data_IF_539765064268
#
_entry.id   IF_539765064268
#
_cell.length_a   1.000
_cell.length_b   1.000
_cell.length_c   1.000
_cell.angle_alpha   90.00
_cell.angle_beta   90.00
_cell.angle_gamma   90.00
#
_symmetry.space_group_name_H-M   'P 1'
#
loop_
_entity.id
_entity.type
_entity.pdbx_description
1 polymer ?
#
# COMPACT_ATOMS: atom_id res chain seq x y z
N UNK A 1 -13.21 -4.99 -2.61
CA UNK A 1 -12.53 -5.55 -1.58
C UNK A 1 -13.50 -5.56 -0.24
N UNK A 2 -13.32 -6.31 0.71
CA UNK A 2 -14.27 -5.73 1.79
C UNK A 2 -12.60 -4.82 2.83
N UNK A 3 -12.90 -3.95 3.47
CA UNK A 3 -12.04 -3.12 4.45
C UNK A 3 -11.39 -4.58 5.51
N UNK A 4 -10.16 -4.03 5.89
CA UNK A 4 -9.90 -4.93 6.72
C UNK A 4 -8.83 -4.57 7.81
N UNK A 5 -8.69 -4.96 8.78
CA UNK A 5 -7.70 -4.19 9.90
C UNK A 5 -8.33 -3.08 10.41
N UNK A 6 -7.38 -2.49 11.35
CA UNK A 6 -8.01 -0.86 12.44
C UNK A 6 -7.46 0.34 11.44
N UNK A 7 -8.44 0.96 11.51
CA UNK A 7 -8.82 2.32 11.18
C UNK A 7 -7.54 3.09 11.52
N UNK A 8 -6.81 4.14 10.73
CA UNK A 8 -5.63 5.03 11.39
C UNK A 8 -6.49 5.83 12.38
N UNK A 9 -7.49 6.55 12.77
CA UNK A 9 -7.98 7.11 13.64
C UNK A 9 -7.63 5.88 15.03
N UNK A 10 -8.02 5.00 15.31
CA UNK A 10 -8.17 4.08 16.17
C UNK A 10 -6.59 3.48 16.91
N UNK A 11 -5.42 3.67 16.17
CA UNK A 11 -4.67 3.46 16.30
C UNK A 11 -3.49 4.57 17.66
N UNK A 12 -2.66 3.81 18.13
CA UNK A 12 -2.32 5.23 19.37
C UNK A 12 -0.68 5.98 18.57
N UNK A 13 -0.96 7.30 18.96
CA UNK A 13 -0.15 7.96 17.81
C UNK A 13 1.40 7.70 17.54
N UNK A 14 1.96 6.67 18.31
CA UNK A 14 2.90 5.86 17.92
C UNK A 14 2.63 4.67 16.72
N UNK A 15 1.12 3.93 16.77
CA UNK A 15 1.18 3.22 15.73
C UNK A 15 1.12 3.84 14.61
N UNK A 16 0.52 4.59 14.69
CA UNK A 16 0.34 6.38 13.76
C UNK A 16 1.16 6.93 12.86
N UNK A 17 2.56 6.90 13.59
CA UNK A 17 3.55 7.31 13.34
C UNK A 17 4.40 5.97 12.33
N UNK A 18 4.61 4.87 13.24
CA UNK A 18 4.63 3.54 12.44
C UNK A 18 4.05 3.10 10.97
N UNK A 19 2.97 3.82 10.77
CA UNK A 19 2.24 3.27 9.95
C UNK A 19 2.02 4.37 8.51
N UNK A 20 2.56 5.81 9.13
CA UNK A 20 3.07 6.64 8.26
C UNK A 20 4.62 6.67 7.90
N UNK A 21 5.40 6.09 8.07
CA UNK A 21 6.73 6.12 8.07
C UNK A 21 6.61 4.70 7.44
N UNK A 22 6.44 3.46 6.92
CA UNK A 22 5.76 2.48 6.46
C UNK A 22 5.48 3.40 5.05
N UNK A 23 4.10 4.02 4.82
CA UNK A 23 3.78 4.33 3.65
C UNK A 23 5.06 5.45 3.10
N UNK A 24 5.52 6.11 3.82
CA UNK A 24 6.49 6.65 2.82
C UNK A 24 7.65 5.64 2.96
N UNK A 25 8.09 4.85 3.53
CA UNK A 25 9.10 3.98 3.01
C UNK A 25 8.80 3.63 1.55
N UNK A 26 7.35 3.22 1.24
CA UNK A 26 7.24 2.78 -0.30
C UNK A 26 6.98 3.35 -1.30
N UNK A 27 6.39 4.76 -0.68
CA UNK A 27 5.85 5.77 -1.84
C UNK A 27 7.83 6.22 -1.95
N UNK A 28 8.50 6.95 -0.98
CA UNK A 28 9.97 6.95 -1.19
C UNK A 28 10.57 6.73 -2.39
N UNK A 29 10.26 6.01 -2.85
CA UNK A 29 10.87 4.99 -3.95
C UNK A 29 11.03 5.70 -5.04
N UNK A 30 9.60 6.61 -5.38
CA UNK A 30 9.90 7.65 -6.40
C UNK A 30 10.46 8.91 -6.50
N UNK A 31 10.77 9.43 -7.10
CA UNK A 31 11.28 10.96 -7.50
C UNK A 31 10.44 11.94 -6.13
N UNK A 32 11.77 12.69 -5.25
CA UNK A 32 11.20 13.10 -4.30
C UNK A 32 9.77 14.04 -4.15
N UNK A 33 10.41 14.72 -5.41
CA UNK A 33 8.91 15.56 -5.82
C UNK A 33 7.28 15.05 -5.81
N UNK A 34 7.63 13.67 -6.45
CA UNK A 34 6.19 13.43 -6.55
C UNK A 34 6.34 12.35 -5.29
N UNK A 35 6.77 11.94 -4.91
CA UNK A 35 6.59 11.48 -3.58
C UNK A 35 6.00 12.19 -2.69
N UNK A 36 6.60 13.38 -2.01
CA UNK A 36 5.73 14.84 -1.34
C UNK A 36 4.44 14.87 -1.81
N UNK A 37 4.45 15.17 -2.97
CA UNK A 37 2.49 14.81 -3.71
C UNK A 37 2.34 13.74 -3.05
N UNK A 38 2.42 12.97 -3.50
CA UNK A 38 1.81 11.87 -3.15
C UNK A 38 1.72 11.30 -1.46
N UNK A 39 2.45 11.75 -0.88
CA UNK A 39 2.51 11.40 0.92
C UNK A 39 1.07 12.97 1.66
N UNK A 40 0.91 13.76 0.74
CA UNK A 40 0.51 15.07 1.02
C UNK A 40 -1.14 14.51 0.65
N UNK A 41 -1.59 13.26 -0.48
CA UNK A 41 -2.32 13.08 -0.55
C UNK A 41 -2.84 12.25 0.38
N UNK A 42 -1.74 11.04 0.70
CA UNK A 42 -1.94 10.02 1.55
C UNK A 42 -2.64 10.68 2.91
N UNK A 43 -1.85 12.36 3.49
CA UNK A 43 -2.23 12.60 4.51
C UNK A 43 -3.95 13.07 4.57
N UNK A 44 -4.23 13.63 3.47
CA UNK A 44 -5.52 14.00 3.37
C UNK A 44 -6.31 12.72 3.48
N UNK A 45 -5.98 11.53 3.02
CA UNK A 45 -7.15 10.68 3.72
C UNK A 45 -6.84 9.65 4.41
N UNK A 46 -6.22 10.47 5.61
CA UNK A 46 -5.49 9.37 6.32
C UNK A 46 -6.22 8.25 7.69
N UNK A 47 -7.35 9.58 7.84
CA UNK A 47 -8.64 9.08 8.54
C UNK A 47 -9.24 7.93 8.41
N UNK A 48 -9.03 7.82 6.78
CA UNK A 48 -9.80 6.66 6.23
C UNK A 48 -9.12 5.22 5.46
N UNK A 49 -7.88 5.13 6.35
CA UNK A 49 -7.17 4.32 5.94
C UNK A 49 -6.79 3.68 6.96
N UNK A 50 -6.69 2.05 6.40
CA UNK A 50 -6.79 1.44 7.56
C UNK A 50 -5.17 0.22 7.62
N UNK A 51 -4.57 -0.37 8.63
CA UNK A 51 -3.71 -1.20 8.81
C UNK A 51 -4.50 -2.78 9.51
N UNK A 52 -3.95 -3.47 8.18
CA UNK A 52 -4.24 -5.05 8.82
C UNK A 52 -3.13 -6.22 8.66
N UNK A 53 -2.99 -6.73 10.05
CA UNK A 53 -1.70 -7.46 10.14
C UNK A 53 -2.27 -9.05 10.20
N UNK A 54 -1.62 -10.16 9.95
CA UNK A 54 -1.84 -11.56 10.24
C UNK A 54 -0.09 -11.95 10.55
N UNK A 55 -0.04 -12.93 11.36
CA UNK A 55 0.77 -13.93 11.68
C UNK A 55 1.61 -13.38 13.11
N UNK A 56 2.60 -13.76 13.42
CA UNK A 56 3.01 -13.31 14.42
C UNK A 56 3.71 -12.03 14.89
N UNK A 57 4.48 -11.98 15.64
CA UNK A 57 4.83 -10.39 16.37
C UNK A 57 6.90 -10.60 16.74
N UNK A 58 6.84 -11.89 17.03
CA UNK A 58 8.14 -12.14 17.27
C UNK A 58 9.52 -11.39 16.33
N UNK A 59 10.85 -11.65 16.47
CA UNK A 59 11.71 -11.40 15.75
C UNK A 59 11.81 -12.10 14.46
N UNK A 60 11.35 -13.87 14.76
CA UNK A 60 11.45 -14.96 14.04
C UNK A 60 10.26 -14.90 13.27
N UNK A 61 9.34 -14.43 13.70
CA UNK A 61 8.08 -14.67 12.96
C UNK A 61 7.65 -14.54 11.78
N UNK A 62 6.74 -15.39 10.96
CA UNK A 62 6.28 -14.78 9.67
C UNK A 62 4.84 -13.74 9.62
N UNK A 63 4.78 -12.83 9.05
CA UNK A 63 3.80 -11.62 8.80
C UNK A 63 3.13 -11.38 7.60
N UNK A 64 2.27 -11.11 7.65
CA UNK A 64 1.66 -10.26 6.46
C UNK A 64 1.11 -8.91 6.89
N UNK A 65 1.04 -7.67 6.60
CA UNK A 65 0.55 -7.15 6.95
C UNK A 65 -0.02 -5.77 5.54
N UNK A 66 -1.31 -5.23 5.48
CA UNK A 66 -1.65 -4.39 4.39
C UNK A 66 -2.20 -3.13 4.63
N UNK A 67 -1.77 -1.95 4.50
CA UNK A 67 -1.94 -0.43 4.34
C UNK A 67 -2.76 -0.20 3.07
N UNK A 68 -4.07 0.25 3.52
CA UNK A 68 -4.99 0.13 2.30
C UNK A 68 -6.09 1.33 2.17
N UNK A 69 -6.27 2.19 1.41
CA UNK A 69 -7.26 2.76 0.76
C UNK A 69 -6.89 4.57 1.45
N UNK A 70 -7.30 5.24 0.46
CA UNK A 70 -7.54 5.71 -0.53
C UNK A 70 -6.91 5.77 -2.05
N UNK A 71 -5.56 6.60 -1.47
CA UNK A 71 -4.48 6.28 -2.23
C UNK A 71 -3.60 5.84 -2.61
N UNK A 72 -3.00 4.78 -1.51
CA UNK A 72 -2.55 3.71 -1.73
C UNK A 72 -2.66 2.31 -0.91
N UNK A 73 -2.17 1.44 -1.98
CA UNK A 73 -2.44 0.00 -0.93
C UNK A 73 -1.02 -0.68 -1.23
N UNK A 74 -0.43 -0.75 0.10
CA UNK A 74 0.82 -1.65 -0.14
C UNK A 74 0.53 -2.74 1.00
N UNK A 75 1.22 -3.71 0.32
CA UNK A 75 0.68 -5.35 0.76
C UNK A 75 1.95 -5.74 1.22
N UNK A 76 2.84 -6.37 2.22
CA UNK A 76 3.76 -7.05 2.34
C UNK A 76 3.34 -8.90 2.86
N UNK A 77 4.47 -9.55 2.29
CA UNK A 77 3.96 -10.69 3.09
C UNK A 77 5.43 -11.64 3.03
N UNK A 78 5.29 -13.06 3.47
CA UNK A 78 6.48 -13.97 3.27
C UNK A 78 6.21 -14.92 2.63
N UNK A 79 6.81 -15.28 1.62
CA UNK A 79 6.26 -16.85 1.06
C UNK A 79 7.54 -18.02 1.39
N UNK A 80 7.12 -19.44 0.96
CA UNK A 80 7.90 -20.31 1.07
C UNK A 80 8.92 -19.60 -0.52
N UNK A 81 9.73 -20.85 -0.27
CA UNK A 81 10.77 -20.27 -1.25
C UNK A 81 10.49 -21.41 -2.56
N UNK A 82 10.48 -20.49 -3.73
CA UNK A 82 10.63 -21.39 -4.93
C UNK A 82 12.10 -21.63 -5.62
N UNK A 83 13.19 -20.66 -5.30
CA UNK A 83 14.26 -20.80 -5.86
C UNK A 83 15.19 -21.08 -4.27
N UNK A 84 14.30 -21.45 -3.12
CA UNK A 84 15.16 -21.52 -1.90
C UNK A 84 14.48 -22.55 -1.50
N UNK A 85 15.37 -23.82 -0.75
CA UNK A 85 14.87 -25.49 -0.29
C UNK A 85 14.06 -25.28 1.29
N UNK A 86 12.93 -24.50 0.91
CA UNK A 86 12.28 -24.01 1.89
C UNK A 86 10.41 -24.41 1.94
N UNK A 87 9.85 -25.31 1.85
CA UNK A 87 8.39 -25.53 1.93
C UNK A 87 7.16 -24.91 2.62
N UNK A 88 7.95 -24.17 3.60
CA UNK A 88 6.82 -23.19 4.41
C UNK A 88 7.63 -21.50 3.86
N UNK A 89 6.85 -20.68 4.29
CA UNK A 89 7.15 -19.37 4.59
C UNK A 89 8.09 -19.18 5.64
N UNK A 90 8.88 -17.97 5.01
CA UNK A 90 10.36 -17.42 5.76
C UNK A 90 10.74 -16.38 5.59
N UNK A 91 11.44 -15.90 6.59
CA UNK A 91 11.50 -14.63 5.94
C UNK A 91 13.02 -14.41 5.11
N UNK A 92 13.18 -15.20 4.69
CA UNK A 92 14.31 -15.05 3.62
C UNK A 92 13.46 -14.91 2.17
N UNK A 93 12.22 -14.86 2.09
CA UNK A 93 11.69 -14.52 0.70
C UNK A 93 10.31 -13.63 1.34
N UNK A 94 10.87 -12.60 1.22
CA UNK A 94 10.04 -11.21 0.74
C UNK A 94 9.39 -10.99 -0.18
N UNK A 95 7.82 -10.41 -0.22
CA UNK A 95 7.00 -9.62 -1.69
C UNK A 95 6.40 -8.89 -1.00
N UNK A 96 6.08 -7.53 -2.13
CA UNK A 96 5.47 -6.34 -1.61
C UNK A 96 5.20 -5.79 -2.79
N UNK A 97 3.98 -5.49 -2.58
CA UNK A 97 2.93 -4.80 -3.93
C UNK A 97 2.87 -3.20 -3.56
N UNK A 98 2.58 -2.43 -4.51
CA UNK A 98 2.59 -1.18 -4.51
C UNK A 98 1.23 -0.67 -5.24
N UNK A 99 0.40 -0.28 -5.27
CA UNK A 99 -0.66 -0.17 -6.39
C UNK A 99 -1.29 1.33 -5.61
N UNK A 100 -1.61 2.41 -6.86
CA UNK A 100 -2.46 3.52 -6.74
C UNK A 100 -4.08 2.64 -6.49
N UNK A 101 -4.93 2.37 -5.76
CA UNK A 101 -6.51 2.19 -5.63
C UNK A 101 -6.95 2.20 -6.97
N UNK A 102 -7.47 1.50 -7.50
CA UNK A 102 -8.08 1.30 -8.78
C UNK A 102 -7.65 1.59 -10.59
N UNK A 103 -5.89 1.31 -10.33
CA UNK A 103 -5.17 1.60 -11.47
C UNK A 103 -5.29 0.69 -12.91
N UNK A 104 -5.63 -0.73 -12.25
CA UNK A 104 -5.43 -1.79 -13.15
C UNK A 104 -6.90 -1.63 -14.41
N UNK A 105 -6.69 -1.55 -15.40
CA UNK A 105 -7.61 -1.80 -16.65
C UNK A 105 -7.93 -0.59 -16.72
N UNK A 106 -7.45 0.70 -16.46
CA UNK A 106 -8.20 1.87 -17.10
C UNK A 106 -7.33 1.92 -18.75
N UNK A 107 -8.22 2.22 -19.18
CA UNK A 107 -8.59 2.87 -20.32
C UNK A 107 -8.42 3.88 -20.90
N UNK A 108 -7.18 4.62 -20.67
CA UNK A 108 -6.41 6.26 -20.32
C UNK A 108 -6.90 6.80 -21.80
N UNK A 109 -6.33 6.07 -22.84
CA UNK A 109 -6.13 6.25 -24.30
C UNK A 109 -7.96 6.70 -24.85
N UNK A 110 -8.88 5.71 -23.84
CA UNK A 110 -10.33 6.19 -24.17
C UNK A 110 -10.12 7.46 -23.71
N UNK A 111 -9.95 7.79 -22.63
CA UNK A 111 -11.06 8.96 -21.53
C UNK A 111 -10.26 9.94 -22.11
N UNK A 112 -9.04 10.05 -22.50
CA UNK A 112 -7.96 11.17 -23.28
C UNK A 112 -8.93 11.80 -24.23
N UNK A 113 -9.30 11.03 -24.69
CA UNK A 113 -10.50 11.17 -26.51
C UNK A 113 -11.34 11.67 -25.92
N UNK A 114 -12.39 10.91 -24.91
CA UNK A 114 -13.73 11.43 -24.72
C UNK A 114 -13.44 13.18 -23.66
N UNK A 115 -12.60 13.35 -23.11
CA UNK A 115 -12.33 14.40 -22.30
C UNK A 115 -11.85 15.62 -23.55
N UNK A 116 -10.80 15.50 -24.72
CA UNK A 116 -10.75 16.02 -25.45
C UNK A 116 -11.84 16.57 -26.55
N UNK A 117 -12.80 15.85 -26.98
CA UNK A 117 -14.12 15.88 -27.69
C UNK A 117 -15.06 16.83 -26.83
N UNK A 118 -14.97 16.90 -25.17
CA UNK A 118 -15.52 17.56 -24.46
C UNK A 118 -15.58 19.09 -24.62
N UNK A 119 -14.42 19.16 -24.38
CA UNK A 119 -13.50 20.85 -24.39
C UNK A 119 -13.85 21.27 -25.97
N UNK A 120 -14.00 21.06 -26.81
CA UNK A 120 -13.78 21.53 -27.99
C UNK A 120 -15.80 22.03 -28.09
N UNK A 121 -16.46 21.54 -27.16
CA UNK A 121 -17.87 21.84 -27.59
C UNK A 121 -18.11 23.28 -26.40
#
# INVERSE_FOLDING_TARGET
MKYEGIKFDDLSSSQQALTMDLARTYIGRIRPEYAEVKMEEVKKHLKDTYIAWIGGTTDDDVFYYRVHRHVVLIEFDHNRGIAFDNDKPSQNHVHSVVRTPNDYGKDLLRQHREQATQADR
#
